data_IF_937177922123
#
_entry.id   IF_937177922123
#
_cell.length_a   1.000
_cell.length_b   1.000
_cell.length_c   1.000
_cell.angle_alpha   90.00
_cell.angle_beta   90.00
_cell.angle_gamma   90.00
#
_symmetry.space_group_name_H-M   'P 1'
#
loop_
_entity.id
_entity.type
_entity.pdbx_description
1 polymer ?
#
# COMPACT_ATOMS: atom_id res chain seq x y z
N UNK A 1 24.50 19.38 8.43
CA UNK A 1 23.51 19.02 8.48
C UNK A 1 21.70 18.94 7.72
N UNK A 2 21.42 19.95 7.46
CA UNK A 2 20.12 19.61 6.53
C UNK A 2 20.61 18.77 5.70
N UNK A 3 22.20 18.97 4.65
CA UNK A 3 22.28 18.21 3.55
C UNK A 3 22.54 16.72 3.71
N UNK A 4 22.71 16.47 4.98
CA UNK A 4 22.47 14.86 5.31
C UNK A 4 21.32 14.73 5.60
N UNK A 5 20.13 14.94 6.20
CA UNK A 5 19.33 15.00 6.70
C UNK A 5 18.41 14.28 4.94
N UNK A 6 18.52 15.97 3.90
CA UNK A 6 17.73 15.27 2.68
C UNK A 6 18.26 13.95 2.03
N UNK A 7 19.56 13.88 2.17
CA UNK A 7 19.96 12.51 1.43
C UNK A 7 19.41 11.48 2.41
N UNK A 8 19.27 11.67 3.66
CA UNK A 8 18.68 10.10 3.94
C UNK A 8 17.21 10.08 4.21
N UNK A 9 16.63 11.21 3.52
CA UNK A 9 15.10 11.10 3.36
C UNK A 9 15.46 10.65 1.24
N UNK A 10 15.87 10.94 0.87
CA UNK A 10 15.87 10.65 -0.76
C UNK A 10 15.96 9.55 -0.86
N UNK A 11 16.73 8.49 0.32
CA UNK A 11 17.35 6.91 0.02
C UNK A 11 15.77 6.39 0.83
N UNK A 12 15.19 6.90 1.94
CA UNK A 12 13.90 6.03 2.38
C UNK A 12 13.16 6.41 0.89
N UNK A 13 13.00 7.37 0.52
CA UNK A 13 11.59 7.77 -0.74
C UNK A 13 11.89 6.53 -1.63
N UNK A 14 12.61 6.73 -2.34
CA UNK A 14 13.26 5.15 -3.27
C UNK A 14 13.18 4.07 -2.31
N UNK A 15 13.26 3.60 -1.29
CA UNK A 15 12.69 2.47 -0.59
C UNK A 15 11.17 2.19 -0.60
N UNK A 16 10.95 3.61 -0.02
CA UNK A 16 9.10 3.65 -0.12
C UNK A 16 8.66 3.03 -1.73
N UNK A 17 9.22 3.62 -2.73
CA UNK A 17 8.17 3.64 -3.88
C UNK A 17 8.50 2.38 -4.53
N UNK A 18 10.37 1.65 -4.09
CA UNK A 18 10.14 0.75 -4.85
C UNK A 18 9.10 -0.96 -3.69
N UNK A 19 9.06 -0.88 -2.67
CA UNK A 19 8.54 -1.23 -1.87
C UNK A 19 7.01 -1.33 -2.59
N UNK A 20 6.30 -0.17 -2.50
CA UNK A 20 5.31 -0.20 -3.54
C UNK A 20 5.13 -0.35 -4.86
N UNK A 21 6.10 -0.55 -5.67
CA UNK A 21 6.22 -1.43 -6.83
C UNK A 21 5.88 -3.06 -7.10
N UNK A 22 6.93 -3.57 -6.08
CA UNK A 22 6.76 -5.01 -5.52
C UNK A 22 5.59 -5.23 -4.99
N UNK A 23 4.73 -4.28 -3.76
CA UNK A 23 3.49 -4.59 -3.52
C UNK A 23 2.58 -4.62 -4.76
N UNK A 24 2.70 -3.87 -5.82
CA UNK A 24 1.52 -3.87 -7.15
C UNK A 24 1.67 -4.42 -8.04
N UNK A 25 2.81 -5.29 -7.89
CA UNK A 25 3.66 -6.45 -9.23
C UNK A 25 2.59 -7.65 -8.20
N UNK A 26 2.62 -7.66 -6.70
CA UNK A 26 1.99 -8.67 -6.08
C UNK A 26 0.32 -8.32 -6.29
N UNK A 27 -0.21 -7.23 -6.30
CA UNK A 27 -1.71 -7.43 -6.11
C UNK A 27 -2.29 -7.53 -7.64
N UNK A 28 -1.50 -6.96 -8.40
CA UNK A 28 -1.84 -7.36 -9.74
C UNK A 28 -2.08 -8.94 -10.12
N UNK A 29 -1.14 -9.26 -9.69
CA UNK A 29 -1.42 -10.94 -10.10
C UNK A 29 -2.57 -11.45 -9.32
N UNK A 30 -2.80 -10.98 -8.11
CA UNK A 30 -4.42 -11.61 -7.29
C UNK A 30 -5.59 -10.38 -8.03
N UNK A 31 -5.35 -9.38 -8.83
CA UNK A 31 -6.72 -8.83 -9.65
C UNK A 31 -6.34 -10.08 -10.76
N UNK A 32 -5.29 -10.58 -11.73
CA UNK A 32 -5.80 -11.14 -12.64
C UNK A 32 -6.23 -12.81 -11.76
N UNK A 33 -5.99 -13.01 -11.05
CA UNK A 33 -6.31 -14.46 -10.50
C UNK A 33 -8.18 -14.34 -10.58
N UNK A 34 -8.51 -12.79 -9.72
CA UNK A 34 -9.98 -12.77 -9.45
C UNK A 34 -10.84 -12.65 -10.66
N UNK A 35 -9.94 -11.71 -11.77
CA UNK A 35 -10.90 -11.72 -12.61
C UNK A 35 -11.21 -13.11 -13.47
N UNK A 36 -10.30 -13.90 -13.42
CA UNK A 36 -10.43 -15.15 -14.48
C UNK A 36 -11.50 -16.44 -13.37
N UNK A 37 -11.31 -16.01 -12.44
CA UNK A 37 -12.49 -16.90 -11.00
C UNK A 37 -13.49 -16.43 -11.07
N UNK A 38 -13.82 -14.99 -11.60
CA UNK A 38 -14.85 -14.23 -11.76
C UNK A 38 -15.30 -13.83 -10.43
N UNK A 39 -14.25 -13.90 -9.50
CA UNK A 39 -14.44 -12.64 -8.16
C UNK A 39 -14.07 -11.49 -8.17
N UNK A 40 -15.18 -10.55 -7.51
CA UNK A 40 -15.03 -9.31 -7.14
C UNK A 40 -13.56 -8.81 -7.31
N UNK A 41 -13.07 -7.46 -7.62
CA UNK A 41 -11.74 -7.31 -7.67
C UNK A 41 -12.17 -6.34 -6.25
N UNK A 42 -12.40 -5.96 -5.30
CA UNK A 42 -13.01 -5.38 -4.15
C UNK A 42 -13.63 -6.35 -3.29
N UNK A 43 -12.33 -6.64 -1.94
CA UNK A 43 -12.70 -7.38 -0.86
C UNK A 43 -12.88 -6.39 0.22
N UNK A 44 -13.38 -5.73 0.80
CA UNK A 44 -13.84 -4.78 1.29
C UNK A 44 -13.75 -5.49 3.35
N UNK A 45 -13.62 -6.70 3.09
CA UNK A 45 -12.91 -7.51 4.37
C UNK A 45 -11.80 -7.34 5.01
N UNK A 46 -11.37 -7.72 3.65
CA UNK A 46 -9.83 -7.73 3.96
C UNK A 46 -9.31 -6.59 4.02
N UNK A 47 -9.68 -5.46 3.36
CA UNK A 47 -8.92 -3.92 2.76
C UNK A 47 -9.35 -3.69 4.35
N UNK A 48 -10.42 -3.46 5.32
CA UNK A 48 -10.84 -3.39 6.61
C UNK A 48 -9.66 -4.22 7.54
N UNK A 49 -9.65 -5.44 7.54
CA UNK A 49 -8.37 -5.99 8.18
C UNK A 49 -7.06 -5.64 8.30
N UNK A 50 -6.44 -5.15 6.86
CA UNK A 50 -5.15 -4.59 6.71
C UNK A 50 -4.68 -3.35 6.92
N UNK A 51 -5.87 -2.32 7.24
CA UNK A 51 -5.71 -1.05 7.83
C UNK A 51 -5.48 -1.28 9.68
N UNK A 52 -6.50 -2.04 9.88
CA UNK A 52 -6.77 -2.46 11.53
C UNK A 52 -5.52 -2.79 11.91
N UNK A 53 -4.63 -3.51 11.28
CA UNK A 53 -3.79 -4.18 11.77
C UNK A 53 -2.37 -3.45 11.70
N UNK A 54 -2.42 -2.60 10.41
CA UNK A 54 -1.39 -1.50 10.16
C UNK A 54 -1.69 -0.46 11.29
N UNK A 55 -2.85 -0.01 11.41
CA UNK A 55 -2.98 1.14 12.78
C UNK A 55 -2.20 0.47 14.26
N UNK A 56 -2.61 -0.85 14.09
CA UNK A 56 -2.12 -0.96 15.56
C UNK A 56 -0.47 -1.49 15.78
N UNK A 57 0.40 -1.63 14.52
CA UNK A 57 1.14 -2.24 14.13
C UNK A 57 2.26 -0.71 14.26
N UNK A 58 1.67 0.47 13.63
CA UNK A 58 2.49 1.58 13.24
C UNK A 58 2.23 2.39 14.46
N UNK A 59 3.46 3.26 14.64
CA UNK A 59 3.35 4.60 15.23
C UNK A 59 2.46 5.99 14.42
N UNK A 60 2.84 5.70 13.38
CA UNK A 60 2.14 7.16 12.43
C UNK A 60 0.37 6.72 12.87
N UNK A 61 -0.08 7.76 12.42
CA UNK A 61 -1.17 8.66 12.38
C UNK A 61 -2.51 7.53 12.32
N UNK A 62 -3.26 7.24 13.14
CA UNK A 62 -4.41 6.52 12.60
C UNK A 62 -4.99 6.76 11.10
N UNK A 63 -5.23 7.63 11.10
CA UNK A 63 -5.83 8.35 9.57
C UNK A 63 -5.55 8.55 8.74
N UNK A 64 -3.86 8.61 8.95
CA UNK A 64 -3.25 8.57 7.84
C UNK A 64 -3.08 7.63 7.34
N UNK A 65 -2.93 6.44 8.30
CA UNK A 65 -2.82 5.10 7.77
C UNK A 65 -3.85 4.55 6.92
N UNK A 66 -4.77 4.85 7.11
CA UNK A 66 -6.55 4.82 6.64
C UNK A 66 -6.49 5.23 5.05
N UNK A 67 -5.72 6.55 4.91
CA UNK A 67 -6.06 7.35 3.91
C UNK A 67 -4.85 6.82 2.79
N UNK A 68 -3.57 6.74 3.36
CA UNK A 68 -2.71 6.07 2.48
C UNK A 68 -3.03 4.76 1.72
N UNK A 69 -3.56 3.74 2.70
CA UNK A 69 -3.89 2.50 2.23
C UNK A 69 -5.13 2.49 1.42
N UNK A 70 -6.11 3.20 1.59
CA UNK A 70 -7.28 2.90 0.74
C UNK A 70 -6.83 3.50 -0.41
N UNK A 71 -5.77 4.45 -0.83
CA UNK A 71 -5.42 5.40 -1.97
C UNK A 71 -4.35 4.13 -2.64
N UNK A 72 -3.82 3.60 -1.64
CA UNK A 72 -3.49 2.62 -2.32
C UNK A 72 -3.72 1.32 -3.30
N UNK A 73 -5.12 0.73 -2.54
CA UNK A 73 -6.00 -0.16 -2.75
C UNK A 73 -6.70 0.40 -4.07
N UNK A 74 -7.19 1.48 -3.90
CA UNK A 74 -7.49 2.07 -5.65
C UNK A 74 -6.80 2.13 -6.35
N UNK A 75 -5.80 2.44 -6.14
CA UNK A 75 -4.38 2.43 -7.18
C UNK A 75 -4.51 0.80 -7.77
N UNK A 76 -4.18 -0.11 -6.92
CA UNK A 76 -3.74 -1.55 -7.38
C UNK A 76 -5.30 -1.98 -7.85
N UNK A 77 -6.45 -1.54 -7.59
CA UNK A 77 -7.98 -1.99 -8.80
C UNK A 77 -7.54 -1.61 -9.98
N UNK A 78 -7.09 -0.22 -10.69
CA UNK A 78 -7.03 0.51 -11.44
C UNK A 78 -5.77 -0.18 -12.16
N UNK A 79 -5.09 -1.47 -11.57
CA UNK A 79 -3.89 -1.15 -12.46
C UNK A 79 -4.49 -2.84 -13.59
#
# INVERSE_FOLDING_TARGET
MLHNHRKKIDKLDITLIDLLEKRFKITKEIMNLKDTAKIPRTDSLREHEIIEDLQKKSKLDKDFVEKLMKLIFKEAKNA
#
